data_IF_784496179554
#
_entry.id   IF_784496179554
#
_cell.length_a   1.000
_cell.length_b   1.000
_cell.length_c   1.000
_cell.angle_alpha   90.00
_cell.angle_beta   90.00
_cell.angle_gamma   90.00
#
_symmetry.space_group_name_H-M   'P 1'
#
loop_
_entity.id
_entity.type
_entity.pdbx_description
1 polymer ?
#
# COMPACT_ATOMS: atom_id res chain seq x y z
N UNK A 1 12.28 5.09 -5.12
CA UNK A 1 11.01 5.07 -5.40
C UNK A 1 10.07 4.28 -4.99
N UNK A 2 11.40 2.65 -6.02
CA UNK A 2 10.23 1.63 -5.74
C UNK A 2 9.86 0.64 -4.55
N UNK A 3 10.61 1.41 -3.66
CA UNK A 3 10.68 0.69 -1.83
C UNK A 3 9.47 1.02 -1.43
N UNK A 4 9.13 2.48 -1.85
CA UNK A 4 8.11 3.56 -1.40
C UNK A 4 6.55 2.96 -2.06
N UNK A 5 6.87 2.27 -3.57
CA UNK A 5 5.44 2.05 -4.04
C UNK A 5 5.17 0.52 -3.63
N UNK A 6 6.19 -0.64 -3.46
CA UNK A 6 6.10 -1.08 -2.65
C UNK A 6 5.39 -1.26 -1.01
N UNK A 7 5.76 -0.38 -0.15
CA UNK A 7 5.83 -0.46 0.85
C UNK A 7 4.27 -0.01 0.93
N UNK A 8 3.13 0.85 0.54
CA UNK A 8 2.15 1.59 0.39
C UNK A 8 1.66 0.14 -0.01
N UNK A 9 1.83 -0.34 -1.17
CA UNK A 9 0.79 -1.88 -1.09
C UNK A 9 0.83 -2.72 -0.76
N UNK A 10 2.14 -3.07 0.49
CA UNK A 10 2.22 -4.19 0.83
C UNK A 10 1.06 -3.72 2.10
N UNK A 11 1.55 -2.32 3.12
CA UNK A 11 0.59 -1.79 4.03
C UNK A 11 -1.13 -1.89 3.64
N UNK A 12 -1.47 -1.35 2.39
CA UNK A 12 -3.21 -1.77 1.79
C UNK A 12 -3.42 -2.89 1.79
N UNK A 13 -2.14 -4.17 1.49
CA UNK A 13 -2.76 -5.56 1.00
C UNK A 13 -2.99 -6.37 2.38
N UNK A 14 -1.92 -5.98 3.28
CA UNK A 14 -2.05 -6.85 4.80
C UNK A 14 -3.24 -6.24 5.47
N UNK A 15 -3.70 -4.56 5.78
CA UNK A 15 -4.44 -4.34 6.17
C UNK A 15 -5.92 -4.90 5.97
N UNK A 16 -5.81 -4.85 4.66
CA UNK A 16 -7.20 -5.61 3.95
C UNK A 16 -7.66 -7.12 4.35
N UNK A 17 -6.37 -7.27 3.79
CA UNK A 17 -6.53 -8.97 4.15
C UNK A 17 -7.19 -9.25 5.45
N UNK A 18 -6.53 -8.50 6.32
CA UNK A 18 -6.90 -8.17 7.97
C UNK A 18 -8.29 -8.32 7.94
N UNK A 19 -8.94 -7.14 7.85
CA UNK A 19 -9.96 -6.74 7.83
C UNK A 19 -11.05 -7.57 7.03
N UNK A 20 -10.98 -8.45 6.06
CA UNK A 20 -11.64 -9.13 5.23
C UNK A 20 -11.22 -10.51 5.98
N UNK A 21 -10.31 -10.54 7.23
CA UNK A 21 -9.97 -11.70 7.67
C UNK A 21 -10.16 -13.08 6.50
N UNK A 22 -9.26 -12.84 5.45
CA UNK A 22 -8.35 -13.41 4.26
C UNK A 22 -7.05 -13.34 4.00
N UNK A 23 -5.75 -14.43 3.43
CA UNK A 23 -4.99 -14.44 3.57
C UNK A 23 -4.78 -12.67 2.59
N UNK A 24 -3.43 -12.62 2.63
CA UNK A 24 -3.41 -11.01 1.73
C UNK A 24 -2.90 -12.04 0.31
N UNK A 25 -2.89 -11.06 -0.59
CA UNK A 25 -1.95 -11.46 -2.18
C UNK A 25 -0.89 -11.64 -2.09
N UNK A 26 -0.04 -10.86 -1.80
CA UNK A 26 1.18 -11.43 -1.03
C UNK A 26 1.54 -12.81 -1.37
N UNK A 27 0.88 -13.45 -0.48
CA UNK A 27 0.86 -14.76 -0.06
C UNK A 27 0.22 -15.56 -0.97
N UNK A 28 -0.99 -15.61 -1.56
CA UNK A 28 -1.81 -15.59 -1.76
C UNK A 28 -2.00 -16.14 -3.39
N UNK A 29 -1.25 -14.85 -3.87
CA UNK A 29 -1.29 -15.08 -5.59
C UNK A 29 0.57 -15.02 -5.97
N UNK A 30 1.15 -14.61 -4.56
CA UNK A 30 2.66 -15.03 -4.76
C UNK A 30 3.38 -13.99 -5.58
N UNK A 31 2.93 -13.00 -5.16
CA UNK A 31 3.61 -11.61 -5.75
C UNK A 31 4.79 -11.68 -4.88
N UNK A 32 5.34 -12.34 -4.29
CA UNK A 32 6.76 -12.41 -3.30
C UNK A 32 7.79 -12.72 -4.38
N UNK A 33 7.36 -13.57 -5.03
CA UNK A 33 8.08 -14.58 -6.14
C UNK A 33 8.50 -13.50 -7.41
N UNK A 34 7.51 -12.80 -7.78
CA UNK A 34 7.93 -11.79 -8.41
C UNK A 34 8.64 -10.48 -8.22
N UNK A 35 8.73 -10.14 -6.95
CA UNK A 35 9.62 -9.35 -6.24
C UNK A 35 10.69 -9.89 -5.65
N UNK A 36 11.12 -11.25 -6.12
CA UNK A 36 12.50 -11.92 -5.71
C UNK A 36 12.59 -11.90 -4.12
N UNK A 37 11.34 -11.56 -3.23
CA UNK A 37 11.73 -11.53 -1.76
C UNK A 37 10.80 -13.19 -0.91
N UNK A 38 11.25 -13.15 0.26
CA UNK A 38 10.67 -13.90 1.14
C UNK A 38 8.88 -14.07 1.06
N UNK A 39 8.71 -15.12 1.33
CA UNK A 39 7.09 -14.99 1.22
C UNK A 39 6.59 -14.50 3.11
N UNK A 40 7.28 -13.38 3.23
CA UNK A 40 6.65 -12.94 5.12
C UNK A 40 6.03 -11.95 4.53
N UNK A 41 5.04 -12.61 5.34
CA UNK A 41 3.30 -11.49 5.49
C UNK A 41 3.50 -10.67 6.40
N UNK A 42 4.32 -10.32 7.55
CA UNK A 42 5.00 -9.01 8.29
C UNK A 42 6.20 -8.50 7.74
N UNK A 43 6.87 -8.37 6.54
CA UNK A 43 7.71 -7.90 5.45
C UNK A 43 6.88 -6.56 4.66
N UNK A 44 6.35 -5.58 5.54
CA UNK A 44 5.44 -4.35 5.03
C UNK A 44 6.54 -3.37 5.04
N UNK A 45 7.67 -3.32 5.19
CA UNK A 45 8.53 -2.35 5.40
C UNK A 45 8.65 -1.39 6.75
N UNK A 46 7.88 -1.69 7.32
CA UNK A 46 7.56 -1.32 8.92
C UNK A 46 9.08 -1.14 9.61
N UNK A 47 8.84 -0.61 10.06
CA UNK A 47 10.47 -0.78 10.71
C UNK A 47 11.72 -0.55 9.84
N UNK A 48 12.02 -0.70 8.96
CA UNK A 48 13.08 -1.25 7.63
C UNK A 48 14.22 0.39 7.90
N UNK A 49 15.16 -0.57 8.42
CA UNK A 49 16.41 0.91 8.57
C UNK A 49 17.11 1.33 7.11
N UNK A 50 18.06 2.48 6.93
CA UNK A 50 18.24 2.99 5.61
C UNK A 50 18.57 2.04 5.24
N UNK A 51 19.89 0.80 5.34
CA UNK A 51 20.86 0.04 5.11
C UNK A 51 19.61 -1.00 4.47
N UNK A 52 18.57 -1.36 5.12
CA UNK A 52 17.29 -2.30 4.56
C UNK A 52 16.59 -1.74 3.31
N UNK A 53 16.27 -0.43 3.23
CA UNK A 53 15.62 0.64 2.21
C UNK A 53 16.76 0.59 1.16
N UNK A 54 18.09 0.72 1.22
CA UNK A 54 18.97 0.91 0.03
C UNK A 54 19.01 -0.49 -0.36
N UNK A 55 18.90 -0.98 0.52
CA UNK A 55 19.66 -2.75 -0.41
C UNK A 55 18.38 -3.22 -1.44
N UNK A 56 16.61 -2.73 -0.93
CA UNK A 56 15.74 -2.96 -1.51
C UNK A 56 15.76 -2.99 -2.94
N UNK A 57 15.70 -4.32 -3.73
CA UNK A 57 15.57 -4.28 -5.03
C UNK A 57 14.17 -4.13 -5.87
N UNK A 58 13.85 -3.35 -6.50
CA UNK A 58 12.72 -2.95 -7.48
C UNK A 58 12.26 -4.02 -8.64
N UNK A 59 11.54 -4.68 -8.33
CA UNK A 59 11.15 -4.97 -9.71
C UNK A 59 10.71 -4.47 -10.61
N UNK A 60 10.53 -4.87 -12.09
CA UNK A 60 9.97 -4.29 -13.51
C UNK A 60 9.00 -3.18 -12.72
N UNK A 61 8.71 -2.13 -13.54
CA UNK A 61 7.43 -1.34 -12.84
C UNK A 61 5.85 -2.00 -13.53
N UNK A 62 6.20 -2.48 -14.53
CA UNK A 62 4.88 -3.56 -14.82
C UNK A 62 4.45 -4.55 -13.65
N UNK A 63 5.23 -5.35 -12.88
CA UNK A 63 4.78 -6.18 -11.43
C UNK A 63 4.53 -5.32 -10.46
N UNK A 64 5.32 -3.85 -10.13
CA UNK A 64 5.08 -3.13 -9.38
C UNK A 64 3.28 -2.72 -9.41
N UNK A 65 2.97 -1.72 -10.63
CA UNK A 65 1.70 -1.70 -10.99
C UNK A 65 0.84 -2.26 -10.68
N UNK A 66 1.54 -3.55 -11.15
CA UNK A 66 0.52 -4.82 -11.18
C UNK A 66 -0.04 -5.52 -9.84
N UNK A 67 0.67 -5.16 -9.16
CA UNK A 67 0.58 -6.11 -7.62
C UNK A 67 -0.10 -4.78 -7.05
N UNK A 68 -0.19 -3.24 -7.08
CA UNK A 68 -0.83 -2.27 -6.84
C UNK A 68 -2.48 -1.95 -7.26
N UNK A 69 -2.71 -2.82 -8.72
CA UNK A 69 -3.63 -2.76 -9.06
C UNK A 69 -4.60 -4.03 -8.35
N UNK A 70 -3.82 -5.05 -8.58
CA UNK A 70 -4.25 -6.08 -7.86
C UNK A 70 -4.94 -6.05 -6.38
N UNK A 71 -4.33 -5.56 -5.34
CA UNK A 71 -5.08 -4.73 -4.18
C UNK A 71 -5.71 -3.80 -4.48
N UNK A 72 -5.43 -2.55 -4.68
CA UNK A 72 -6.57 -1.66 -5.10
C UNK A 72 -7.94 -2.42 -5.69
N UNK A 73 -7.97 -3.32 -6.50
CA UNK A 73 -9.02 -3.69 -7.17
C UNK A 73 -9.85 -4.65 -5.83
N UNK A 74 -8.89 -5.33 -5.08
CA UNK A 74 -9.28 -5.95 -4.13
C UNK A 74 -10.15 -5.36 -2.91
N UNK A 75 -9.32 -4.16 -2.59
CA UNK A 75 -9.90 -3.12 -1.84
C UNK A 75 -11.17 -2.57 -2.32
N UNK A 76 -11.55 -2.07 -3.43
CA UNK A 76 -12.66 -1.50 -3.74
C UNK A 76 -13.71 -2.89 -3.77
N UNK A 77 -13.56 -3.79 -4.16
CA UNK A 77 -14.59 -4.94 -4.12
C UNK A 77 -15.40 -4.90 -2.47
N UNK A 78 -14.19 -5.04 -1.75
CA UNK A 78 -14.01 -5.21 0.01
C UNK A 78 -15.34 -3.81 0.55
N UNK A 79 -14.75 -2.51 0.25
CA UNK A 79 -15.58 -1.18 0.37
C UNK A 79 -16.83 -1.22 -0.28
N UNK A 80 -17.12 -2.24 -1.40
CA UNK A 80 -18.54 -2.16 -1.87
C UNK A 80 -19.43 -3.18 -1.24
N UNK A 81 -18.87 -3.90 -0.20
CA UNK A 81 -19.69 -5.01 0.39
C UNK A 81 -19.67 -3.87 1.98
N UNK A 82 -19.46 -3.06 2.24
CA UNK A 82 -19.34 -2.59 3.67
C UNK A 82 -20.82 -1.79 4.47
N UNK A 83 -21.47 -1.98 5.21
CA UNK A 83 -22.85 -1.38 5.50
C UNK A 83 -21.94 -0.46 6.11
N UNK A 84 -22.77 1.08 7.10
CA UNK A 84 -22.56 1.85 7.62
C UNK A 84 -22.18 1.39 9.04
N UNK A 85 -23.11 -0.05 9.04
CA UNK A 85 -22.78 -0.72 10.65
C UNK A 85 -21.15 -0.99 10.89
N UNK A 86 -20.87 -1.76 9.40
CA UNK A 86 -19.68 -2.31 9.63
C UNK A 86 -18.44 -1.28 9.69
N UNK A 87 -18.70 -0.28 9.14
CA UNK A 87 -17.87 0.79 9.80
C UNK A 87 -17.89 1.13 10.85
N UNK A 88 -18.44 0.87 11.93
CA UNK A 88 -18.51 1.16 13.21
C UNK A 88 -17.45 -0.12 14.58
N UNK A 89 -17.54 -1.16 13.48
CA UNK A 89 -16.96 -2.04 13.96
C UNK A 89 -15.91 -2.20 14.75
N UNK A 90 -15.53 -2.29 15.95
CA UNK A 90 -13.87 -1.83 16.61
C UNK A 90 -13.48 -3.20 16.27
N UNK A 91 -12.21 -2.78 16.12
CA UNK A 91 -10.70 -3.48 16.06
C UNK A 91 -10.59 -4.17 16.84
N UNK A 92 -9.94 -5.32 17.20
CA UNK A 92 -9.30 -5.56 18.23
C UNK A 92 -8.27 -5.54 18.53
N UNK A 93 -7.89 -3.99 18.63
CA UNK A 93 -6.04 -3.32 19.14
C UNK A 93 -5.88 -3.03 20.38
N UNK A 94 -5.82 -3.44 21.25
CA UNK A 94 -5.90 -3.08 22.68
C UNK A 94 -4.79 -2.02 22.90
N UNK A 95 -3.92 -1.68 21.96
CA UNK A 95 -3.06 -1.02 21.93
C UNK A 95 -3.43 0.44 21.94
N UNK A 96 -4.56 1.03 21.46
CA UNK A 96 -4.91 2.13 20.89
C UNK A 96 -6.43 1.98 22.05
N UNK A 97 -6.60 3.53 22.31
CA UNK A 97 -7.68 3.60 23.69
C UNK A 97 -8.03 5.35 22.80
N UNK A 98 -9.32 5.30 22.29
CA UNK A 98 -10.73 4.33 21.93
C UNK A 98 -9.90 3.28 21.11
N UNK A 99 -10.11 2.00 20.85
CA UNK A 99 -10.29 0.83 20.08
C UNK A 99 -10.48 1.76 18.67
N UNK A 100 -9.97 1.12 17.42
CA UNK A 100 -10.11 1.87 16.54
C UNK A 100 -11.42 0.93 15.39
N UNK A 101 -12.18 1.67 14.71
CA UNK A 101 -13.20 0.96 14.16
C UNK A 101 -12.57 0.31 12.70
N UNK A 102 -13.45 -0.38 11.98
CA UNK A 102 -13.40 -0.52 10.27
C UNK A 102 -12.74 0.79 9.73
N UNK A 103 -13.70 1.89 9.75
CA UNK A 103 -14.07 2.84 9.22
C UNK A 103 -12.71 3.36 9.39
N UNK A 104 -12.09 3.79 10.52
CA UNK A 104 -10.84 4.59 10.83
C UNK A 104 -9.50 3.86 10.27
N UNK A 105 -9.29 2.64 10.20
CA UNK A 105 -8.77 1.55 9.77
C UNK A 105 -8.26 1.65 8.41
N UNK A 106 -9.41 2.02 7.28
CA UNK A 106 -9.86 2.34 6.05
C UNK A 106 -8.98 3.56 5.76
N UNK A 107 -9.57 4.49 6.68
CA UNK A 107 -9.03 6.17 6.64
C UNK A 107 -6.92 6.34 6.65
N UNK A 108 -6.98 5.36 7.45
CA UNK A 108 -5.56 5.22 7.98
C UNK A 108 -4.91 4.68 6.64
N UNK A 109 -5.55 3.55 5.95
CA UNK A 109 -4.48 2.56 5.31
C UNK A 109 -4.61 4.21 3.85
N UNK A 110 -5.86 4.54 3.87
CA UNK A 110 -6.11 5.79 2.39
C UNK A 110 -4.64 6.86 2.92
N UNK A 111 -4.59 7.30 4.20
CA UNK A 111 -3.35 8.59 4.72
C UNK A 111 -2.08 8.03 4.10
N UNK A 112 -2.05 6.60 4.86
CA UNK A 112 -0.49 5.87 4.42
C UNK A 112 -0.76 6.06 2.75
N UNK A 113 -1.27 5.21 1.70
CA UNK A 113 -1.06 5.71 0.48
C UNK A 113 -1.05 7.18 0.15
N UNK A 114 -1.52 7.98 0.49
CA UNK A 114 -1.32 9.62 0.15
C UNK A 114 -0.12 10.26 0.74
N UNK A 115 0.36 9.75 1.66
CA UNK A 115 1.61 10.06 1.95
C UNK A 115 3.07 9.60 1.49
N UNK A 116 3.13 8.11 1.15
CA UNK A 116 4.04 7.71 0.61
C UNK A 116 4.17 8.13 -1.55
N UNK A 117 2.37 8.01 -1.80
CA UNK A 117 2.48 8.76 -2.93
C UNK A 117 3.64 10.10 -2.77
N UNK A 118 2.54 10.95 -2.21
CA UNK A 118 3.53 12.36 -2.11
C UNK A 118 5.02 11.99 -1.81
N UNK A 119 5.40 11.22 -1.11
CA UNK A 119 6.86 11.14 -0.80
C UNK A 119 7.72 10.69 -2.68
N UNK A 120 6.82 9.46 -3.21
CA UNK A 120 7.15 9.27 -4.64
C UNK A 120 7.42 10.57 -5.64
N UNK A 121 6.44 11.21 -5.71
CA UNK A 121 6.42 12.46 -6.22
C UNK A 121 7.37 12.97 -5.74
N UNK A 122 7.71 13.57 -4.63
CA UNK A 122 9.14 13.93 -3.97
C UNK A 122 10.11 13.80 -4.55
N UNK A 123 10.76 12.71 -4.45
CA UNK A 123 11.39 12.09 -4.71
C UNK A 123 12.06 11.98 -6.38
N UNK A 124 10.49 12.10 -7.05
CA UNK A 124 11.00 11.93 -8.53
C UNK A 124 11.46 13.57 -8.96
N UNK A 125 10.69 14.33 -7.98
CA UNK A 125 11.22 15.86 -8.58
C UNK A 125 12.29 16.53 -8.08
N UNK A 126 13.50 15.57 -6.89
CA UNK A 126 14.58 15.53 -6.54
C UNK A 126 15.36 15.20 -8.35
N UNK A 127 14.91 14.34 -8.60
CA UNK A 127 15.84 13.16 -9.53
C UNK A 127 15.34 13.91 -10.84
N UNK A 128 14.12 14.61 -11.04
CA UNK A 128 14.21 14.78 -12.69
C UNK A 128 14.27 16.34 -12.65
N UNK A 129 14.24 17.14 -11.40
CA UNK A 129 14.24 18.64 -11.52
C UNK A 129 12.54 19.13 -11.60
N UNK A 130 12.26 20.90 -12.23
CA UNK A 130 11.08 21.14 -12.25
C UNK A 130 10.51 20.56 -13.60
N UNK A 131 9.48 20.30 -13.72
CA UNK A 131 8.35 20.41 -14.39
C UNK A 131 8.28 18.79 -15.09
N UNK A 132 8.87 18.05 -14.00
CA UNK A 132 8.54 16.48 -14.18
C UNK A 132 7.18 16.05 -14.35
N UNK A 133 6.44 16.73 -13.32
CA UNK A 133 4.63 16.98 -13.77
C UNK A 133 4.45 17.72 -15.20
N UNK A 134 5.05 17.27 -16.25
CA UNK A 134 3.88 17.53 -17.23
C UNK A 134 2.79 17.41 -17.30
N UNK A 135 2.00 18.76 -17.72
CA UNK A 135 0.68 18.29 -17.34
C UNK A 135 0.43 18.32 -18.70
N UNK A 136 -0.30 17.02 -18.88
CA UNK A 136 -0.54 16.70 -20.47
C UNK A 136 -1.18 17.64 -21.60
N UNK A 137 0.04 18.22 -22.34
CA UNK A 137 -0.18 18.76 -23.42
C UNK A 137 -1.43 18.36 -24.35
N UNK A 138 -2.48 18.48 -24.00
CA UNK A 138 -3.41 18.15 -24.68
C UNK A 138 -4.87 18.48 -24.76
N UNK A 139 -5.19 19.87 -24.53
CA UNK A 139 -6.10 20.38 -25.10
C UNK A 139 -5.56 21.88 -26.16
N UNK A 140 -5.70 21.51 -27.47
CA UNK A 140 -5.36 22.55 -28.07
C UNK A 140 -6.05 21.40 -29.47
#
# INVERSE_FOLDING_TARGET
MGWLAWHLTRVQDDHIADLMGEEQLWLKDSWYAKFNRAPDPKDIGWGHAPEEVSSFRSPDVATLLGYYRAVLERTKRFIATLTLTDLDRELNEPWFQPLPTVGVRLVSILSDDLQHAGQIAYVRGLLKGKGWLEASSSIG
#
